data_IF_975904063606
#
_entry.id   IF_975904063606
#
_cell.length_a   1.000
_cell.length_b   1.000
_cell.length_c   1.000
_cell.angle_alpha   90.00
_cell.angle_beta   90.00
_cell.angle_gamma   90.00
#
_symmetry.space_group_name_H-M   'P 1'
#
loop_
_entity.id
_entity.type
_entity.pdbx_description
1 polymer ?
#
# COMPACT_ATOMS: atom_id res chain seq x y z
N UNK A 1 18.79 -30.96 4.34
CA UNK A 1 17.09 -31.20 4.94
C UNK A 1 16.69 -30.26 4.48
N UNK A 2 15.32 -30.73 3.30
CA UNK A 2 14.89 -29.98 2.32
C UNK A 2 13.96 -28.72 2.76
N UNK A 3 14.05 -27.78 3.34
CA UNK A 3 13.01 -26.54 3.54
C UNK A 3 12.31 -26.51 2.49
N UNK A 4 11.12 -27.76 2.25
CA UNK A 4 9.85 -27.41 1.48
C UNK A 4 8.82 -27.17 2.78
N UNK A 5 9.05 -25.87 3.10
CA UNK A 5 7.62 -25.50 3.63
C UNK A 5 7.47 -24.82 2.47
N UNK A 6 6.57 -25.27 1.28
CA UNK A 6 5.81 -24.94 0.51
C UNK A 6 4.14 -24.29 1.70
N UNK A 7 4.22 -23.53 1.69
CA UNK A 7 3.01 -23.01 2.29
C UNK A 7 1.69 -23.40 0.74
N UNK A 8 0.58 -23.67 1.28
CA UNK A 8 -0.47 -24.55 0.47
C UNK A 8 -0.39 -23.76 -0.71
N UNK A 9 -0.57 -24.17 -2.00
CA UNK A 9 -0.93 -23.62 -3.34
C UNK A 9 -2.49 -22.75 -3.23
N UNK A 10 -1.89 -21.57 -3.57
CA UNK A 10 -3.24 -20.98 -4.10
C UNK A 10 -4.32 -21.74 -5.23
N UNK A 11 -4.94 -21.83 -5.17
CA UNK A 11 -6.77 -21.95 -6.28
C UNK A 11 -6.10 -21.43 -7.45
N UNK A 12 -6.59 -22.60 -8.51
CA UNK A 12 -5.83 -22.40 -9.60
C UNK A 12 -6.78 -22.08 -10.51
N UNK A 13 -8.14 -22.81 -10.77
CA UNK A 13 -9.39 -23.32 -10.95
C UNK A 13 -10.72 -22.89 -9.84
N UNK A 14 -11.77 -22.70 -10.61
CA UNK A 14 -13.16 -23.12 -9.88
C UNK A 14 -13.61 -24.08 -9.64
N UNK A 15 -13.31 -24.87 -10.89
CA UNK A 15 -14.18 -26.10 -10.94
C UNK A 15 -14.39 -27.19 -9.29
N UNK A 16 -13.67 -26.42 -8.73
CA UNK A 16 -13.77 -27.26 -6.87
C UNK A 16 -14.48 -26.43 -6.00
N UNK A 17 -14.74 -25.34 -6.75
CA UNK A 17 -15.60 -24.39 -5.80
C UNK A 17 -17.09 -25.13 -5.86
N UNK A 18 -18.02 -24.74 -4.36
CA UNK A 18 -19.42 -24.66 -4.21
C UNK A 18 -19.80 -23.94 -4.97
N UNK A 19 -20.87 -23.91 -5.92
CA UNK A 19 -21.47 -23.06 -6.36
C UNK A 19 -22.20 -21.65 -6.13
N UNK A 20 -22.38 -21.45 -4.81
CA UNK A 20 -22.90 -20.35 -4.45
C UNK A 20 -21.48 -19.68 -4.20
N UNK A 21 -20.26 -20.26 -3.76
CA UNK A 21 -19.05 -19.66 -3.74
C UNK A 21 -18.51 -19.23 -4.65
N UNK A 22 -18.73 -20.28 -6.30
CA UNK A 22 -18.03 -19.55 -7.20
C UNK A 22 -18.57 -18.55 -8.02
N UNK A 23 -20.00 -17.96 -7.92
CA UNK A 23 -20.37 -16.42 -8.15
C UNK A 23 -19.01 -15.28 -7.61
N UNK A 24 -18.22 -15.84 -6.36
CA UNK A 24 -17.57 -14.66 -5.66
C UNK A 24 -16.14 -14.86 -6.07
N UNK A 25 -15.72 -15.79 -6.90
CA UNK A 25 -14.85 -16.12 -7.33
C UNK A 25 -14.25 -15.06 -8.56
N UNK A 26 -13.02 -14.62 -8.09
CA UNK A 26 -12.22 -13.44 -9.35
C UNK A 26 -10.97 -14.24 -9.47
N UNK A 27 -10.76 -13.94 -11.07
CA UNK A 27 -9.62 -14.15 -11.15
C UNK A 27 -8.55 -13.15 -10.88
N UNK A 28 -7.59 -13.30 -10.35
CA UNK A 28 -6.13 -12.86 -9.87
C UNK A 28 -4.62 -13.21 -10.84
N UNK A 29 -3.88 -12.53 -10.63
CA UNK A 29 -2.38 -12.77 -11.18
C UNK A 29 -1.08 -12.31 -10.22
N UNK A 30 -0.70 -13.25 -9.85
CA UNK A 30 0.44 -13.22 -9.03
C UNK A 30 1.73 -12.54 -9.23
N UNK A 31 2.13 -11.14 -8.99
CA UNK A 31 3.10 -10.61 -9.88
C UNK A 31 4.79 -11.51 -9.33
N UNK A 32 4.76 -11.54 -8.20
CA UNK A 32 6.12 -12.47 -7.68
C UNK A 32 7.09 -12.02 -7.90
N UNK A 33 7.25 -10.69 -7.25
CA UNK A 33 9.03 -9.70 -8.08
C UNK A 33 9.61 -10.21 -7.58
N UNK A 34 11.01 -10.30 -8.09
CA UNK A 34 12.19 -10.69 -8.04
C UNK A 34 13.28 -9.78 -8.35
N UNK A 35 14.26 -9.47 -7.84
CA UNK A 35 15.39 -8.43 -8.18
C UNK A 35 16.13 -9.00 -9.51
N UNK A 36 15.93 -8.22 -10.58
CA UNK A 36 16.68 -8.10 -11.60
C UNK A 36 17.16 -7.31 -12.28
N UNK A 37 17.36 -6.98 -13.59
CA UNK A 37 17.37 -5.90 -14.83
C UNK A 37 16.28 -6.04 -15.60
N UNK A 38 15.36 -5.96 -15.29
CA UNK A 38 14.13 -5.89 -16.40
C UNK A 38 14.67 -4.53 -17.33
N UNK A 39 13.83 -5.01 -19.06
CA UNK A 39 14.17 -4.09 -19.94
C UNK A 39 12.76 -3.15 -20.39
N UNK A 40 12.42 -2.36 -20.79
CA UNK A 40 11.13 -1.45 -21.04
C UNK A 40 10.23 -1.39 -21.55
N UNK A 41 10.49 -3.12 -22.16
CA UNK A 41 8.98 -3.92 -22.89
C UNK A 41 8.73 -4.80 -21.77
N UNK A 42 9.32 -4.93 -20.85
CA UNK A 42 8.75 -6.23 -19.96
C UNK A 42 7.88 -5.87 -18.84
N UNK A 43 7.45 -6.83 -18.52
CA UNK A 43 6.38 -6.41 -17.23
C UNK A 43 7.26 -6.54 -15.70
N UNK A 44 7.31 -5.14 -15.34
CA UNK A 44 8.77 -4.93 -14.09
C UNK A 44 8.30 -4.24 -12.69
N UNK A 45 8.91 -4.10 -11.94
CA UNK A 45 8.83 -3.43 -10.79
C UNK A 45 10.08 -2.63 -10.54
N UNK A 46 9.88 -1.54 -10.30
CA UNK A 46 10.82 -0.41 -10.37
C UNK A 46 11.94 -0.12 -11.25
N UNK A 47 11.39 -0.79 -12.63
CA UNK A 47 12.48 -0.53 -13.98
C UNK A 47 12.60 0.00 -14.62
N UNK A 48 12.73 0.26 -15.74
CA UNK A 48 12.35 1.42 -16.74
C UNK A 48 11.11 1.33 -17.06
N UNK A 49 10.38 2.36 -17.48
CA UNK A 49 9.15 2.32 -18.37
C UNK A 49 9.18 2.30 -19.54
N UNK A 50 8.40 2.03 -20.48
CA UNK A 50 7.87 2.28 -22.22
C UNK A 50 7.69 3.35 -22.03
N UNK A 51 8.36 4.57 -21.66
CA UNK A 51 7.99 5.87 -22.02
C UNK A 51 8.00 6.51 -22.91
N UNK A 52 7.25 7.65 -23.83
CA UNK A 52 7.39 7.99 -24.74
C UNK A 52 8.69 9.56 -24.69
N UNK A 53 9.17 9.51 -25.31
CA UNK A 53 10.72 10.90 -25.34
C UNK A 53 9.98 11.98 -25.64
N UNK A 54 8.79 12.17 -25.96
CA UNK A 54 7.96 13.49 -26.43
C UNK A 54 6.59 13.61 -25.80
N UNK A 55 6.54 12.78 -25.01
CA UNK A 55 5.17 13.20 -24.14
C UNK A 55 6.40 12.96 -22.46
N UNK A 56 5.48 14.58 -22.25
CA UNK A 56 5.95 15.23 -20.74
C UNK A 56 5.94 14.08 -19.12
N UNK A 57 6.94 13.96 -18.82
CA UNK A 57 6.97 13.16 -17.73
C UNK A 57 5.62 13.76 -16.37
N UNK A 58 5.24 12.75 -15.95
CA UNK A 58 4.48 13.06 -15.03
C UNK A 58 5.39 13.73 -13.51
N UNK A 59 4.62 14.58 -12.56
CA UNK A 59 5.25 15.29 -11.58
C UNK A 59 4.13 15.45 -10.16
N UNK A 60 4.26 15.08 -9.47
CA UNK A 60 3.20 15.40 -8.18
C UNK A 60 3.74 17.10 -7.87
N UNK A 61 2.64 17.56 -7.35
CA UNK A 61 2.68 19.31 -7.03
C UNK A 61 1.75 18.73 -6.10
N UNK A 62 1.27 18.06 -5.26
CA UNK A 62 0.37 17.81 -4.22
C UNK A 62 1.54 17.99 -2.93
N UNK A 63 1.10 18.35 -1.44
CA UNK A 63 1.76 18.76 -0.42
C UNK A 63 2.62 17.63 0.04
N UNK A 64 4.02 17.35 0.52
CA UNK A 64 3.85 16.38 1.23
C UNK A 64 4.12 16.49 2.68
N UNK A 65 4.15 15.17 3.25
CA UNK A 65 4.47 15.13 4.93
C UNK A 65 6.06 15.48 4.91
N UNK A 66 6.41 16.26 5.76
CA UNK A 66 7.54 16.73 6.53
C UNK A 66 7.51 16.90 8.02
N UNK A 67 8.47 16.26 8.30
CA UNK A 67 8.76 16.21 9.93
C UNK A 67 9.90 17.77 10.35
N UNK A 68 9.03 18.06 11.14
CA UNK A 68 9.88 20.02 12.03
C UNK A 68 10.01 19.16 13.14
N UNK A 69 11.84 19.47 13.39
CA UNK A 69 11.73 19.33 14.42
C UNK A 69 12.36 20.47 15.23
N UNK A 70 11.97 20.49 16.55
CA UNK A 70 12.41 21.76 17.33
C UNK A 70 12.75 21.44 18.25
N UNK A 71 13.65 22.27 18.93
CA UNK A 71 14.35 21.88 20.42
C UNK A 71 13.23 22.66 21.22
N UNK A 72 13.11 21.65 22.52
CA UNK A 72 12.13 21.75 23.77
C UNK A 72 13.54 22.77 24.52
N UNK A 73 12.73 24.06 25.41
CA UNK A 73 13.30 24.88 26.56
C UNK A 73 13.96 23.73 27.36
N UNK A 74 15.21 24.56 27.53
CA UNK A 74 15.80 24.07 28.91
C UNK A 74 14.86 23.50 30.33
N UNK A 75 13.99 24.30 30.79
CA UNK A 75 12.84 23.93 31.41
C UNK A 75 12.04 22.58 31.22
N UNK A 76 11.62 22.44 29.63
CA UNK A 76 10.44 21.50 29.22
C UNK A 76 11.02 20.60 29.54
N UNK A 77 12.52 20.56 29.08
CA UNK A 77 13.19 18.91 29.01
C UNK A 77 13.40 18.72 31.13
N UNK A 78 13.75 19.58 31.72
CA UNK A 78 14.02 19.51 32.68
C UNK A 78 13.13 18.81 33.70
N UNK A 79 11.40 19.21 33.36
CA UNK A 79 10.38 18.76 33.89
C UNK A 79 9.97 17.70 33.52
N UNK A 80 10.12 17.03 32.28
CA UNK A 80 9.72 15.46 31.54
C UNK A 80 11.29 14.64 32.51
N UNK A 81 12.38 15.03 32.25
CA UNK A 81 13.06 14.36 33.38
C UNK A 81 12.59 14.09 34.69
N UNK A 82 11.78 15.23 35.41
CA UNK A 82 11.83 14.81 36.60
C UNK A 82 10.16 13.69 37.08
N UNK A 83 9.89 14.28 35.57
CA UNK A 83 8.17 13.16 35.78
C UNK A 83 8.98 11.38 35.10
N UNK A 84 9.63 11.53 34.14
CA UNK A 84 10.50 10.32 34.06
C UNK A 84 11.34 9.46 35.85
N UNK A 85 11.68 10.55 35.99
CA UNK A 85 12.09 9.79 37.65
C UNK A 85 10.69 9.69 38.34
N UNK A 86 10.59 10.90 38.78
CA UNK A 86 8.65 10.13 39.51
C UNK A 86 8.31 8.99 39.20
N UNK A 87 7.95 8.52 38.11
CA UNK A 87 7.23 7.75 37.23
C UNK A 87 8.37 6.62 37.87
N UNK A 88 9.80 6.12 37.27
CA UNK A 88 10.72 4.93 37.79
C UNK A 88 10.40 4.78 39.36
N UNK A 89 10.54 6.01 40.05
CA UNK A 89 10.47 5.67 41.88
C UNK A 89 9.26 4.93 42.04
N UNK A 90 8.10 5.58 41.39
CA UNK A 90 6.73 4.41 41.30
C UNK A 90 7.06 2.73 41.25
N UNK A 91 7.35 2.90 40.31
CA UNK A 91 7.57 1.60 39.42
C UNK A 91 8.25 0.77 40.51
N UNK A 92 9.57 1.30 40.56
CA UNK A 92 10.45 0.70 42.07
C UNK A 92 9.71 0.45 43.29
N UNK A 93 8.91 1.28 43.59
CA UNK A 93 8.25 0.68 45.19
C UNK A 93 7.06 -0.03 44.75
N UNK A 94 6.72 -0.18 43.26
CA UNK A 94 5.41 -1.34 43.19
C UNK A 94 3.92 -0.46 43.93
N UNK A 95 4.19 0.50 43.41
CA UNK A 95 3.15 1.26 43.19
C UNK A 95 1.54 1.04 42.54
N UNK A 96 0.58 0.41 43.15
CA UNK A 96 -0.89 0.52 42.02
C UNK A 96 -0.80 1.94 41.55
N UNK A 97 -0.62 1.43 39.76
CA UNK A 97 -1.00 2.88 39.08
C UNK A 97 0.48 3.30 38.53
N UNK A 98 1.60 2.82 39.14
CA UNK A 98 2.92 3.28 38.90
C UNK A 98 3.17 4.07 37.48
N UNK A 99 2.64 3.11 36.47
CA UNK A 99 2.67 3.93 34.82
C UNK A 99 2.06 4.64 34.58
N UNK A 100 0.74 5.00 34.94
CA UNK A 100 -0.53 6.01 34.93
C UNK A 100 0.39 7.88 35.35
N UNK A 101 0.13 8.31 33.82
CA UNK A 101 0.49 9.71 34.81
C UNK A 101 -0.59 10.80 35.35
N UNK A 102 0.32 11.44 35.66
CA UNK A 102 -0.91 12.46 37.06
C UNK A 102 -1.52 13.46 35.76
N UNK A 103 -2.46 13.85 36.39
CA UNK A 103 -3.29 14.83 35.60
C UNK A 103 -2.72 16.15 35.17
N UNK A 104 -1.18 16.80 36.61
CA UNK A 104 -0.68 17.28 35.86
C UNK A 104 0.56 17.00 35.10
N UNK A 105 0.87 15.99 35.16
CA UNK A 105 2.12 15.14 34.05
C UNK A 105 1.41 15.30 32.60
N UNK A 106 0.51 15.30 32.93
CA UNK A 106 -0.08 14.87 30.93
C UNK A 106 -1.10 16.78 30.43
N UNK A 107 -1.00 17.11 31.35
CA UNK A 107 -1.27 18.67 31.78
C UNK A 107 -0.19 19.15 31.15
N UNK A 108 1.07 19.47 31.38
CA UNK A 108 2.23 19.54 30.83
C UNK A 108 2.76 19.16 30.04
N UNK A 109 2.95 17.80 29.73
CA UNK A 109 3.09 16.73 28.47
C UNK A 109 2.39 17.19 27.47
N UNK A 110 0.90 17.38 27.38
CA UNK A 110 0.25 18.18 26.43
C UNK A 110 0.84 19.48 25.86
N UNK A 111 0.70 20.30 26.84
CA UNK A 111 1.49 21.57 26.35
C UNK A 111 2.79 21.52 26.08
N UNK A 112 3.62 20.81 26.31
CA UNK A 112 5.00 20.83 25.70
C UNK A 112 5.14 19.97 24.33
N UNK A 113 4.17 19.02 24.80
CA UNK A 113 3.60 18.37 22.87
C UNK A 113 3.33 19.66 21.91
N UNK A 114 2.13 20.43 22.39
CA UNK A 114 1.76 21.62 21.75
C UNK A 114 1.27 21.74 20.03
N UNK A 115 0.83 19.82 20.18
CA UNK A 115 0.29 19.45 19.10
C UNK A 115 1.17 19.02 17.90
N UNK A 116 2.55 18.66 18.54
CA UNK A 116 3.12 18.02 17.74
C UNK A 116 3.15 16.24 17.88
N UNK A 117 3.31 15.50 16.48
CA UNK A 117 3.01 14.78 16.86
C UNK A 117 3.98 13.37 17.89
N UNK A 118 5.46 14.13 17.90
CA UNK A 118 6.21 13.04 18.82
C UNK A 118 7.10 14.18 19.90
N UNK A 119 7.61 13.73 20.86
CA UNK A 119 8.90 14.14 21.05
C UNK A 119 10.02 13.10 21.51
N UNK A 120 11.27 13.18 20.73
CA UNK A 120 12.20 12.59 20.83
C UNK A 120 13.09 12.69 22.30
N UNK A 121 12.91 11.84 23.22
CA UNK A 121 13.29 11.59 24.52
C UNK A 121 15.14 12.14 24.33
N UNK A 122 15.74 11.02 23.68
CA UNK A 122 17.22 11.18 22.90
C UNK A 122 17.42 12.49 22.73
N UNK A 123 17.07 13.40 21.95
CA UNK A 123 17.65 14.87 21.24
C UNK A 123 16.88 15.73 21.96
N UNK A 124 15.96 15.45 22.45
CA UNK A 124 14.93 16.73 23.52
C UNK A 124 14.19 17.60 22.14
N UNK A 125 13.39 16.91 21.07
CA UNK A 125 13.26 17.99 20.30
C UNK A 125 11.89 17.32 20.03
N UNK A 126 10.71 18.12 20.06
CA UNK A 126 9.31 18.15 19.49
C UNK A 126 9.16 18.42 18.06
N UNK A 127 8.68 16.37 17.52
CA UNK A 127 8.93 16.69 16.18
C UNK A 127 7.47 16.96 15.52
N UNK A 128 6.56 17.51 14.79
CA UNK A 128 5.49 18.03 14.36
C UNK A 128 5.62 17.51 12.65
N UNK A 129 4.61 16.96 12.08
CA UNK A 129 3.49 16.33 10.95
C UNK A 129 3.30 17.41 10.42
N UNK A 130 3.78 17.94 9.46
CA UNK A 130 3.01 19.05 8.85
C UNK A 130 2.65 18.58 7.00
N UNK A 131 2.04 18.93 6.82
CA UNK A 131 1.96 19.08 5.02
C UNK A 131 2.60 20.19 4.17
N UNK A 132 3.77 20.15 3.54
CA UNK A 132 3.98 21.24 2.96
C UNK A 132 3.86 21.21 1.17
N UNK A 133 3.38 22.47 0.94
CA UNK A 133 3.76 22.49 -0.79
C UNK A 133 5.55 22.71 -1.35
N UNK A 134 5.95 21.35 -2.14
CA UNK A 134 7.52 21.44 -2.32
C UNK A 134 7.31 22.79 -3.57
N UNK A 135 8.54 23.05 -2.88
CA UNK A 135 9.27 24.44 -3.72
C UNK A 135 9.31 24.18 -5.47
N UNK A 136 9.26 22.73 -6.13
CA UNK A 136 9.39 22.41 -7.42
C UNK A 136 8.31 21.65 -7.80
N UNK A 137 8.19 20.94 -8.58
CA UNK A 137 6.92 19.77 -8.79
C UNK A 137 7.83 18.29 -8.55
N UNK A 138 7.51 17.69 -8.14
CA UNK A 138 8.80 16.26 -7.91
C UNK A 138 8.26 15.41 -8.96
N UNK A 139 9.17 14.86 -9.54
CA UNK A 139 8.96 14.04 -10.81
C UNK A 139 8.65 12.70 -9.89
N UNK A 140 7.96 12.17 -10.76
CA UNK A 140 7.10 10.87 -10.22
C UNK A 140 8.47 9.38 -10.47
N UNK A 141 8.56 8.68 -9.85
CA UNK A 141 8.95 7.63 -9.90
C UNK A 141 8.37 6.17 -10.55
N UNK A 142 9.29 5.75 -11.70
CA UNK A 142 8.41 4.22 -11.96
C UNK A 142 8.83 3.05 -11.10
N UNK A 143 6.90 2.70 -10.99
CA UNK A 143 6.91 1.59 -9.91
C UNK A 143 6.64 0.04 -10.99
N UNK A 144 5.62 0.47 -11.48
CA UNK A 144 4.79 -0.78 -12.11
C UNK A 144 4.88 -0.83 -13.64
N UNK A 145 5.13 -1.38 -14.14
CA UNK A 145 4.70 -2.00 -15.51
C UNK A 145 4.04 -3.00 -15.85
N UNK A 146 2.76 -3.23 -16.54
CA UNK A 146 2.36 -4.67 -16.54
C UNK A 146 1.84 -4.53 -17.88
N UNK A 147 1.95 -6.11 -19.02
CA UNK A 147 1.48 -5.93 -20.47
C UNK A 147 0.46 -6.72 -20.21
N UNK A 148 -0.72 -6.57 -20.72
CA UNK A 148 -2.17 -7.89 -20.87
C UNK A 148 -1.26 -9.17 -21.01
N UNK A 149 -0.55 -9.69 -22.11
CA UNK A 149 0.01 -10.71 -22.18
C UNK A 149 0.31 -11.33 -20.71
N UNK A 150 1.03 -10.75 -20.20
CA UNK A 150 1.51 -11.15 -18.25
C UNK A 150 0.10 -11.32 -17.65
N UNK A 151 -0.72 -10.75 -17.74
CA UNK A 151 -1.65 -10.08 -17.08
C UNK A 151 -3.21 -10.63 -17.57
N UNK A 152 -3.70 -11.67 -17.98
CA UNK A 152 -4.66 -11.41 -18.84
C UNK A 152 -5.98 -11.00 -18.54
N UNK A 153 -6.08 -10.59 -17.39
CA UNK A 153 -7.71 -10.29 -16.51
C UNK A 153 -7.04 -8.77 -16.98
N UNK A 154 -6.02 -8.03 -16.76
CA UNK A 154 -5.70 -7.27 -16.55
C UNK A 154 -7.32 -5.98 -17.37
N UNK A 155 -7.61 -5.19 -16.79
CA UNK A 155 -8.70 -4.20 -17.12
C UNK A 155 -7.94 -2.84 -17.95
N UNK A 156 -8.23 -3.28 -19.33
CA UNK A 156 -7.08 -1.57 -20.00
C UNK A 156 -8.23 -1.01 -20.90
N UNK A 157 -8.30 -0.12 -21.27
CA UNK A 157 -8.72 1.01 -22.59
C UNK A 157 -8.47 -0.13 -23.53
N UNK A 158 -9.62 0.48 -24.66
CA UNK A 158 -9.73 -0.44 -25.69
C UNK A 158 -8.29 0.35 -26.82
N UNK A 159 -7.42 -0.50 -27.85
CA UNK A 159 -6.11 -0.40 -27.68
C UNK A 159 -5.04 -0.42 -27.11
N UNK A 160 -5.12 -0.28 -25.88
CA UNK A 160 -4.10 -0.35 -25.26
C UNK A 160 -3.58 -1.99 -24.93
N UNK A 161 -2.36 -2.46 -24.58
CA UNK A 161 -1.92 -3.61 -23.69
C UNK A 161 -0.92 -3.08 -23.06
N UNK A 162 -0.76 -2.06 -22.41
CA UNK A 162 0.50 -1.84 -21.15
C UNK A 162 -0.35 -0.73 -20.06
N UNK A 163 -0.34 -0.84 -19.11
CA UNK A 163 -0.44 -0.30 -18.04
C UNK A 163 0.72 0.13 -17.21
N UNK A 164 0.96 1.15 -16.80
CA UNK A 164 2.03 2.00 -15.99
C UNK A 164 1.10 2.62 -14.91
N UNK A 165 2.70 2.38 -13.62
CA UNK A 165 2.20 2.94 -12.13
C UNK A 165 3.57 3.80 -11.97
N UNK A 166 3.22 5.21 -11.70
CA UNK A 166 4.64 5.54 -11.25
C UNK A 166 3.48 6.45 -9.71
N UNK A 167 4.35 6.89 -8.93
CA UNK A 167 4.21 7.89 -8.09
C UNK A 167 5.04 8.79 -7.59
N UNK A 168 4.65 9.33 -6.68
CA UNK A 168 5.67 10.30 -5.94
C UNK A 168 6.81 9.92 -4.84
N UNK A 169 7.97 9.70 -4.95
CA UNK A 169 8.20 8.79 -3.90
C UNK A 169 8.11 9.53 -2.14
N UNK A 170 7.39 10.55 -2.06
CA UNK A 170 7.48 11.18 -1.29
C UNK A 170 6.21 10.88 -0.38
N UNK A 171 5.34 10.71 1.38
CA UNK A 171 5.07 10.71 1.99
C UNK A 171 3.98 11.95 1.53
N UNK A 172 2.30 11.42 1.55
CA UNK A 172 0.93 12.66 1.58
C UNK A 172 0.44 12.45 2.59
N UNK A 173 -0.90 13.05 3.07
CA UNK A 173 -1.47 13.00 3.67
C UNK A 173 -2.74 13.29 3.17
N UNK A 174 -3.80 12.81 2.54
CA UNK A 174 -4.99 13.17 1.93
C UNK A 174 -4.44 13.76 0.40
N UNK A 175 -4.04 13.36 -0.50
CA UNK A 175 -3.55 14.16 -1.75
C UNK A 175 -5.11 14.28 -2.49
N UNK A 176 -4.71 15.11 -3.51
CA UNK A 176 -5.99 15.63 -4.08
C UNK A 176 -6.70 14.40 -4.49
N UNK A 177 -8.12 13.93 -4.52
CA UNK A 177 -8.65 13.05 -4.68
C UNK A 177 -8.84 11.41 -3.99
N UNK A 178 -7.71 11.44 -2.65
CA UNK A 178 -7.33 10.42 -2.06
C UNK A 178 -8.00 10.77 -0.30
N UNK A 179 -9.40 10.47 -0.14
CA UNK A 179 -9.22 11.27 1.03
C UNK A 179 -8.96 9.51 2.51
N UNK A 180 -9.22 10.17 3.51
CA UNK A 180 -8.24 9.45 4.51
C UNK A 180 -7.29 8.36 3.90
N UNK A 181 -6.34 8.81 3.51
CA UNK A 181 -5.14 8.19 3.03
C UNK A 181 -3.94 8.84 3.44
N UNK A 182 -3.15 8.11 3.74
CA UNK A 182 -1.68 8.44 4.35
C UNK A 182 -0.80 7.34 3.10
N UNK A 183 0.02 7.92 2.78
CA UNK A 183 0.94 7.16 1.40
C UNK A 183 1.30 8.34 0.10
N UNK A 184 2.14 7.49 -0.73
CA UNK A 184 2.78 8.19 -2.13
C UNK A 184 1.56 8.18 -2.56
N UNK A 185 1.47 10.04 -3.64
CA UNK A 185 0.26 9.94 -4.33
C UNK A 185 0.92 9.33 -5.58
N UNK A 186 -0.07 8.76 -6.41
CA UNK A 186 0.16 8.00 -7.71
C UNK A 186 -0.35 8.56 -8.97
N UNK A 187 -0.01 7.85 -9.90
CA UNK A 187 -0.60 8.33 -11.54
C UNK A 187 -0.78 6.83 -12.44
N UNK A 188 -1.71 6.92 -13.10
CA UNK A 188 -1.93 5.38 -13.85
C UNK A 188 -1.56 5.87 -14.91
N UNK A 189 -0.80 5.23 -16.07
CA UNK A 189 -1.32 5.08 -17.26
C UNK A 189 -1.68 3.73 -18.21
N UNK A 190 -2.40 4.28 -19.04
CA UNK A 190 -2.43 3.27 -20.32
C UNK A 190 -2.39 3.57 -21.53
N UNK A 191 -1.16 2.71 -22.23
CA UNK A 191 -0.81 3.01 -23.83
C UNK A 191 -0.67 2.02 -24.40
N UNK A 192 -0.45 1.77 -25.97
CA UNK A 192 -0.04 1.29 -26.83
C UNK A 192 1.65 0.92 -27.02
N UNK A 193 1.91 -0.14 -26.42
CA UNK A 193 3.29 -0.75 -26.00
C UNK A 193 4.22 -0.07 -27.65
N UNK A 194 3.14 -0.73 -28.89
CA UNK A 194 4.01 -0.55 -30.19
C UNK A 194 4.02 0.65 -30.89
N UNK A 195 3.10 1.88 -29.75
CA UNK A 195 3.19 3.85 -30.52
C UNK A 195 4.78 3.94 -30.14
N UNK A 196 4.79 3.59 -28.91
CA UNK A 196 6.30 4.34 -28.03
C UNK A 196 7.10 3.93 -28.96
N UNK A 197 7.82 4.70 -29.90
CA UNK A 197 9.16 5.04 -30.62
C UNK A 197 9.94 4.78 -29.45
N UNK A 198 11.14 6.40 -29.41
CA UNK A 198 11.98 6.70 -28.60
C UNK A 198 11.85 6.78 -27.20
N UNK A 199 12.07 5.77 -26.62
CA UNK A 199 11.91 5.49 -25.06
C UNK A 199 12.36 6.72 -23.94
N UNK A 200 11.97 7.71 -22.99
CA UNK A 200 12.44 8.60 -22.34
C UNK A 200 13.32 7.87 -20.98
N UNK A 201 14.39 8.48 -20.47
CA UNK A 201 14.92 8.51 -19.46
C UNK A 201 14.35 9.03 -17.63
N UNK A 202 13.94 7.99 -17.10
CA UNK A 202 13.13 8.56 -16.18
C UNK A 202 14.01 10.01 -15.30
N UNK A 203 13.30 11.38 -15.03
CA UNK A 203 13.84 12.24 -14.53
C UNK A 203 14.74 11.96 -13.22
N UNK A 204 15.24 11.87 -12.11
CA UNK A 204 15.60 11.57 -11.12
C UNK A 204 14.73 12.68 -10.37
N UNK A 205 14.47 12.47 -9.46
CA UNK A 205 13.90 13.37 -8.16
C UNK A 205 14.94 13.87 -6.85
N UNK A 206 14.79 15.60 -6.58
CA UNK A 206 15.92 15.54 -5.98
C UNK A 206 15.56 14.80 -4.91
N UNK A 207 14.51 14.76 -3.85
CA UNK A 207 13.89 13.93 -2.30
C UNK A 207 13.34 12.72 -3.42
N UNK A 208 13.66 11.85 -2.76
CA UNK A 208 13.14 10.17 -2.71
C UNK A 208 13.17 9.53 -1.31
N UNK A 209 12.06 9.16 -0.77
CA UNK A 209 12.50 8.13 0.35
C UNK A 209 12.67 6.86 0.01
N UNK A 210 13.58 6.01 0.52
CA UNK A 210 13.96 4.75 0.20
C UNK A 210 12.59 3.96 0.33
N UNK A 211 12.17 4.14 1.43
CA UNK A 211 10.51 2.92 1.59
C UNK A 211 9.58 3.29 0.31
N UNK A 212 9.91 4.02 -0.57
CA UNK A 212 9.03 4.18 -1.44
C UNK A 212 9.03 4.10 -2.92
N UNK A 213 10.85 3.41 -2.79
CA UNK A 213 11.59 3.77 -4.16
C UNK A 213 12.39 2.03 -4.44
N UNK A 214 11.39 1.25 -5.26
CA UNK A 214 11.50 0.05 -5.46
C UNK A 214 13.00 -0.61 -6.25
N UNK A 215 13.73 -1.86 -5.84
CA UNK A 215 14.23 -2.20 -6.16
C UNK A 215 14.02 -2.34 -8.06
N UNK A 216 14.31 -2.33 -9.06
CA UNK A 216 14.69 -2.72 -10.41
C UNK A 216 14.09 -4.74 -9.91
N UNK A 217 12.99 -5.38 -10.07
CA UNK A 217 12.68 -6.60 -10.54
C UNK A 217 12.04 -7.25 -11.73
N UNK A 218 12.18 -8.25 -12.05
CA UNK A 218 11.72 -8.84 -13.03
C UNK A 218 10.49 -9.74 -12.58
N UNK A 219 9.38 -9.94 -13.30
CA UNK A 219 7.98 -10.89 -12.69
C UNK A 219 7.95 -12.03 -13.21
N UNK A 220 7.49 -13.15 -12.27
CA UNK A 220 6.83 -14.08 -12.77
C UNK A 220 5.62 -14.66 -12.35
N UNK A 221 4.65 -14.12 -13.33
CA UNK A 221 3.19 -13.79 -13.16
C UNK A 221 2.48 -15.37 -13.05
N UNK A 222 1.83 -15.89 -12.08
CA UNK A 222 0.95 -16.50 -12.11
C UNK A 222 -0.66 -16.43 -11.85
N UNK A 223 -1.50 -16.53 -12.66
CA UNK A 223 -2.65 -17.25 -13.19
C UNK A 223 -3.75 -17.52 -11.92
N UNK A 224 -4.06 -16.95 -10.66
CA UNK A 224 -4.71 -17.81 -9.87
C UNK A 224 -6.88 -17.35 -9.08
N UNK A 225 -7.14 -18.21 -8.65
CA UNK A 225 -8.44 -18.08 -8.45
C UNK A 225 -8.54 -17.18 -7.10
N UNK A 226 -8.89 -15.81 -6.54
CA UNK A 226 -8.86 -15.37 -5.54
C UNK A 226 -10.73 -15.32 -4.80
N UNK A 227 -11.20 -15.65 -3.68
CA UNK A 227 -12.47 -15.70 -3.23
C UNK A 227 -11.64 -14.32 -2.02
N UNK A 228 -13.46 -13.35 -1.62
CA UNK A 228 -13.47 -12.40 -1.08
C UNK A 228 -13.24 -12.70 0.35
N UNK A 229 -13.10 -11.87 1.04
CA UNK A 229 -12.60 -12.03 2.44
C UNK A 229 -14.34 -12.19 2.73
N UNK A 230 -14.70 -12.99 4.37
CA UNK A 230 -15.76 -13.28 4.48
C UNK A 230 -16.93 -12.28 4.66
N UNK A 231 -16.63 -10.78 5.19
CA UNK A 231 -17.36 -10.02 5.11
C UNK A 231 -17.93 -9.33 3.84
N UNK A 232 -17.01 -10.03 2.76
CA UNK A 232 -17.88 -9.36 1.64
C UNK A 232 -19.01 -10.60 0.93
N UNK A 233 -19.06 -11.64 1.72
CA UNK A 233 -19.80 -12.93 1.27
C UNK A 233 -21.04 -12.79 2.07
N UNK A 234 -22.19 -13.15 1.34
CA UNK A 234 -23.38 -13.20 2.30
C UNK A 234 -23.73 -13.77 3.34
N UNK A 235 -24.22 -13.99 4.62
CA UNK A 235 -24.21 -15.22 5.92
C UNK A 235 -24.33 -16.53 5.49
N UNK A 236 -25.82 -16.96 4.17
CA UNK A 236 -25.42 -17.80 4.03
C UNK A 236 -24.35 -19.25 3.16
N UNK A 237 -23.63 -17.81 2.70
CA UNK A 237 -22.25 -18.70 2.01
C UNK A 237 -21.31 -18.47 3.44
N UNK A 238 -20.99 -17.74 3.95
CA UNK A 238 -19.89 -18.07 4.69
C UNK A 238 -19.54 -19.57 5.41
N UNK A 239 -20.80 -20.33 5.79
CA UNK A 239 -20.73 -21.39 6.26
C UNK A 239 -20.40 -22.51 5.49
N UNK A 240 -20.47 -22.45 4.00
CA UNK A 240 -20.28 -23.42 2.83
C UNK A 240 -18.90 -22.97 2.66
N UNK A 241 -18.35 -21.86 2.42
CA UNK A 241 -16.72 -21.58 2.60
C UNK A 241 -16.24 -22.07 3.24
N UNK A 242 -16.35 -21.84 4.77
CA UNK A 242 -15.38 -22.63 5.61
C UNK A 242 -15.28 -23.73 5.80
N UNK A 243 -16.63 -24.60 5.57
CA UNK A 243 -16.50 -26.16 5.03
C UNK A 243 -16.02 -26.57 4.25
N UNK A 244 -15.78 -25.91 3.19
CA UNK A 244 -15.16 -26.14 1.55
C UNK A 244 -13.65 -26.28 1.97
N UNK A 245 -13.19 -24.71 2.51
CA UNK A 245 -12.16 -25.17 2.85
C UNK A 245 -11.32 -25.99 3.73
N UNK A 246 -11.90 -25.99 4.68
CA UNK A 246 -11.66 -27.40 6.11
C UNK A 246 -11.58 -28.57 5.06
N UNK A 247 -12.42 -29.09 4.63
CA UNK A 247 -12.63 -30.21 3.54
C UNK A 247 -11.52 -30.61 2.83
N UNK A 248 -10.28 -29.60 2.72
CA UNK A 248 -9.24 -29.42 2.03
C UNK A 248 -7.70 -29.01 2.96
N UNK A 249 -8.27 -29.59 4.24
CA UNK A 249 -7.43 -28.44 4.99
C UNK A 249 -6.93 -27.73 5.72
N UNK A 250 -7.79 -26.64 5.03
CA UNK A 250 -7.22 -25.38 4.94
C UNK A 250 -7.62 -24.13 5.38
N UNK A 251 -7.73 -23.22 6.00
CA UNK A 251 -8.76 -22.16 6.98
C UNK A 251 -9.13 -21.45 5.58
N UNK A 252 -10.29 -20.79 5.64
CA UNK A 252 -10.63 -20.04 4.65
C UNK A 252 -9.91 -18.62 4.87
N UNK A 253 -9.58 -18.00 5.72
CA UNK A 253 -9.44 -16.72 5.89
C UNK A 253 -8.02 -16.52 5.64
N UNK A 254 -6.93 -17.40 5.95
CA UNK A 254 -5.38 -17.82 5.46
C UNK A 254 -5.11 -17.83 3.86
N UNK A 255 -6.33 -18.29 3.12
CA UNK A 255 -5.47 -19.42 2.00
C UNK A 255 -6.49 -18.88 0.76
N UNK A 256 -7.55 -19.26 0.50
CA UNK A 256 -8.07 -19.37 -0.50
C UNK A 256 -9.07 -17.35 -0.54
N UNK A 257 -9.30 -17.10 0.22
CA UNK A 257 -9.92 -15.87 0.64
C UNK A 257 -8.42 -14.45 0.64
N UNK A 258 -8.60 -13.67 -0.42
CA UNK A 258 -7.68 -12.36 -0.21
C UNK A 258 -5.80 -12.78 -1.11
N UNK A 259 -5.76 -13.54 -1.69
CA UNK A 259 -4.57 -14.57 -2.11
C UNK A 259 -3.70 -13.18 -1.47
N UNK A 260 -2.61 -13.70 -1.03
CA UNK A 260 -1.49 -12.47 -0.32
C UNK A 260 -0.67 -12.01 -1.30
N UNK A 261 0.25 -10.92 -1.34
CA UNK A 261 1.06 -10.82 -1.88
C UNK A 261 0.97 -10.03 -3.45
N UNK A 262 2.11 -9.13 -3.91
CA UNK A 262 1.96 -8.44 -5.04
C UNK A 262 0.97 -9.21 -5.97
N UNK A 263 -0.66 -8.20 -6.81
CA UNK A 263 -1.69 -9.07 -7.37
C UNK A 263 -1.73 -8.06 -8.21
N UNK A 264 -2.17 -8.28 -9.37
CA UNK A 264 -3.38 -7.83 -10.35
C UNK A 264 -4.65 -8.27 -10.35
N UNK A 265 -5.45 -7.58 -10.06
CA UNK A 265 -6.91 -8.37 -9.90
C UNK A 265 -7.16 -9.07 -8.26
N UNK A 266 -8.13 -9.69 -8.68
CA UNK A 266 -8.70 -10.48 -7.33
C UNK A 266 -10.13 -9.76 -6.33
N UNK A 267 -9.57 -10.16 -4.80
CA UNK A 267 -10.00 -9.33 -3.88
C UNK A 267 -8.91 -8.98 -2.42
N UNK A 268 -9.18 -7.40 -2.41
CA UNK A 268 -8.41 -7.02 -1.22
C UNK A 268 -8.33 -7.50 0.19
N UNK A 269 -7.78 -7.45 0.91
CA UNK A 269 -8.19 -7.95 2.72
C UNK A 269 -8.20 -6.47 3.44
N UNK A 270 -8.81 -7.06 4.66
CA UNK A 270 -9.77 -5.73 5.12
C UNK A 270 -8.93 -6.07 6.69
N UNK A 271 -7.69 -6.94 6.83
CA UNK A 271 -7.16 -7.86 8.23
C UNK A 271 -7.09 -6.58 9.20
N UNK A 272 -7.18 -5.07 9.11
CA UNK A 272 -6.71 -3.84 9.55
C UNK A 272 -7.67 -3.04 9.89
N UNK A 273 -8.24 -2.95 9.03
CA UNK A 273 -9.18 -1.38 9.20
C UNK A 273 -10.96 -1.81 9.19
N UNK A 274 -11.41 -3.71 8.89
CA UNK A 274 -12.56 -4.01 8.53
C UNK A 274 -12.80 -3.73 7.48
N UNK A 275 -13.98 -4.09 7.05
CA UNK A 275 -14.21 -3.78 5.19
C UNK A 275 -14.72 -2.44 5.11
N UNK A 276 -13.74 -1.68 4.58
CA UNK A 276 -14.27 -0.49 4.05
C UNK A 276 -14.73 -0.43 2.63
N UNK A 277 -15.78 0.46 2.15
CA UNK A 277 -16.36 0.50 0.85
C UNK A 277 -15.81 1.63 -0.30
N UNK A 278 -15.38 0.98 -0.78
CA UNK A 278 -14.87 2.11 -1.78
C UNK A 278 -15.76 2.15 -3.30
N UNK A 279 -16.59 3.05 -3.11
CA UNK A 279 -17.58 3.42 -4.35
C UNK A 279 -17.03 4.64 -5.59
N UNK A 280 -17.21 4.62 -6.68
CA UNK A 280 -16.90 5.40 -7.50
C UNK A 280 -18.07 6.67 -7.37
N UNK A 281 -17.33 7.49 -8.16
CA UNK A 281 -18.77 8.50 -8.22
C UNK A 281 -20.23 8.28 -9.06
N UNK A 282 -19.99 7.75 -9.66
CA UNK A 282 -21.23 7.11 -10.60
C UNK A 282 -21.41 5.76 -10.03
N UNK A 283 -21.72 5.39 -8.66
CA UNK A 283 -22.10 4.77 -7.94
C UNK A 283 -21.88 2.82 -8.06
N UNK A 284 -21.13 2.72 -8.85
CA UNK A 284 -20.33 1.50 -8.95
C UNK A 284 -19.52 1.12 -7.91
N UNK A 285 -19.53 0.02 -7.14
CA UNK A 285 -18.43 -0.59 -6.42
C UNK A 285 -17.50 -1.00 -7.00
N UNK A 286 -16.27 -0.30 -6.95
CA UNK A 286 -14.46 -0.35 -7.21
C UNK A 286 -13.86 -1.68 -7.27
N UNK A 287 -13.31 -1.28 -8.27
CA UNK A 287 -12.95 -2.95 -8.25
C UNK A 287 -11.21 -3.25 -7.92
N UNK A 288 -10.47 -3.75 -6.98
CA UNK A 288 -9.05 -4.27 -7.02
C UNK A 288 -8.56 -4.00 -8.42
N UNK A 289 -7.82 -3.28 -8.61
CA UNK A 289 -6.76 -3.41 -9.59
C UNK A 289 -5.63 -4.03 -9.62
N UNK A 290 -4.56 -3.44 -8.76
CA UNK A 290 -3.44 -3.79 -7.71
C UNK A 290 -3.03 -3.81 -6.03
N UNK A 291 -2.57 -4.98 -5.78
CA UNK A 291 -2.29 -4.94 -4.61
C UNK A 291 -0.55 -4.90 -4.41
N UNK A 292 0.36 -3.98 -3.59
CA UNK A 292 1.37 -3.82 -3.47
C UNK A 292 2.03 -3.86 -2.05
N UNK A 293 2.99 -5.01 -1.79
CA UNK A 293 3.10 -5.23 -0.80
C UNK A 293 4.45 -4.87 -0.09
N UNK A 294 4.15 -4.60 1.13
CA UNK A 294 5.92 -4.94 1.77
C UNK A 294 6.67 -5.05 2.15
N UNK A 295 6.65 -6.72 1.75
CA UNK A 295 7.42 -7.48 2.20
C UNK A 295 7.82 -8.41 0.97
N UNK A 296 9.37 -8.55 1.45
CA UNK A 296 10.51 -9.03 0.39
C UNK A 296 10.84 -8.10 -0.60
N UNK A 297 10.95 -8.50 -1.91
CA UNK A 297 11.40 -8.00 -3.05
C UNK A 297 9.61 -7.19 -3.27
N UNK A 298 9.57 -6.09 -3.61
CA UNK A 298 11.00 -5.00 -4.32
C UNK A 298 11.56 -3.97 -2.77
N UNK A 299 11.52 -4.44 -2.32
CA UNK A 299 11.76 -3.72 -0.80
C UNK A 299 11.18 -2.94 -0.55
N UNK A 300 9.83 -2.30 -0.78
CA UNK A 300 9.04 -1.42 -0.84
C UNK A 300 8.44 -0.97 0.74
N UNK A 301 8.27 -0.43 1.03
CA UNK A 301 7.21 -0.39 2.65
C UNK A 301 6.44 1.26 2.64
N UNK A 302 5.07 0.51 2.68
CA UNK A 302 3.94 1.61 2.34
C UNK A 302 3.27 1.52 4.19
N UNK A 303 2.61 2.71 4.16
CA UNK A 303 1.82 2.41 5.66
C UNK A 303 3.31 1.74 6.92
N UNK A 304 2.87 1.11 7.69
CA UNK A 304 3.23 0.20 8.70
C UNK A 304 4.23 -1.10 8.27
N UNK A 305 4.44 -1.31 7.46
CA UNK A 305 4.91 -2.91 6.47
C UNK A 305 3.57 -3.46 6.19
N UNK A 306 2.56 -2.43 5.59
CA UNK A 306 1.00 -3.29 4.99
C UNK A 306 1.37 -3.37 3.46
N UNK A 307 0.26 -3.34 3.04
CA UNK A 307 -0.21 -3.14 1.68
C UNK A 307 -0.71 -1.53 1.03
N UNK A 308 -0.51 -1.24 0.15
CA UNK A 308 -0.83 -0.17 -0.99
C UNK A 308 -2.08 -0.90 -1.92
N UNK A 309 -3.13 -0.49 -2.41
CA UNK A 309 -4.30 -0.99 -3.16
C UNK A 309 -4.55 -0.15 -3.80
N UNK A 310 -4.95 -0.54 -5.52
CA UNK A 310 -5.41 1.03 -6.47
C UNK A 310 -6.46 0.08 -6.53
N UNK A 311 -7.75 0.76 -6.51
CA UNK A 311 -9.04 0.38 -6.97
C UNK A 311 -9.19 1.27 -7.93
N UNK A 312 -10.16 0.51 -9.30
CA UNK A 312 -10.67 1.08 -10.67
C UNK A 312 -12.30 1.14 -10.16
N UNK A 313 -12.78 2.03 -11.32
CA UNK A 313 -14.26 1.47 -11.87
C UNK A 313 -14.51 0.45 -12.46
N UNK A 314 -14.89 -0.20 -12.47
CA UNK A 314 -15.09 -1.63 -13.55
C UNK A 314 -16.42 -1.06 -14.54
N UNK A 315 -16.78 -0.17 -14.69
CA UNK A 315 -17.96 0.79 -15.61
C UNK A 315 -16.98 1.64 -16.70
N UNK A 316 -15.81 2.44 -16.27
CA UNK A 316 -14.98 3.11 -16.44
C UNK A 316 -13.88 3.31 -15.97
N UNK A 317 -12.37 2.61 -16.59
CA UNK A 317 -11.55 3.17 -16.54
C UNK A 317 -10.70 5.02 -16.70
N UNK A 318 -11.70 6.13 -16.94
CA UNK A 318 -11.13 7.00 -16.97
C UNK A 318 -12.03 8.02 -15.62
N UNK A 319 -12.37 7.14 -15.08
CA UNK A 319 -13.01 7.38 -13.57
C UNK A 319 -12.00 7.82 -12.82
N UNK A 320 -11.65 8.40 -11.99
CA UNK A 320 -10.64 8.78 -10.82
C UNK A 320 -11.02 7.21 -10.15
N UNK A 321 -9.35 7.10 -10.11
CA UNK A 321 -8.88 5.85 -9.09
C UNK A 321 -8.78 6.10 -7.92
N UNK A 322 -8.65 4.92 -6.58
CA UNK A 322 -9.05 5.30 -5.39
C UNK A 322 -7.50 4.19 -4.53
N UNK A 323 -6.93 4.89 -3.90
CA UNK A 323 -5.80 4.67 -3.00
C UNK A 323 -6.60 3.88 -1.62
N UNK A 324 -6.26 2.87 -1.24
CA UNK A 324 -6.05 2.44 0.15
C UNK A 324 -4.39 1.91 0.70
N UNK A 325 -4.51 2.20 1.78
CA UNK A 325 -2.70 1.70 2.56
C UNK A 325 -3.73 1.29 3.96
N UNK A 326 -3.09 0.18 3.96
CA UNK A 326 -3.47 -0.66 5.49
C UNK A 326 -2.07 -1.13 5.64
#
# INVERSE_FOLDING_TARGET
>A
MTDDNVGPQPLTATQDLPGPLAAYARPATLLRPAAGDPGPRDSSVGGPLLWPADEPWPVCRAPHVVWKREKLSEGDRDLLQEYDRRMKARRRARTPGASVMSEEEQAARTRILDGASAIDLKTWERIRTVSEYPSAPAPMIPVLQLRTQDVPHLPVPEGTDLLQLLWCPDEHAEPPGQPHYWGPNAELRYRAAESVGTVADPPRPERAQDIYTPRPCVLAPVGVVDLPEQDELPAEIVETAHTWAESRGVEYARQPACVPGWKAGGWPSWHLTGLVRIDCACGARMRLLLTLDSAGDPRLNVGRCGELRVFTCPEDLTHPFRLNVQ
#
